data_IF_994357676119
#
_entry.id   IF_994357676119
#
_cell.length_a   1.000
_cell.length_b   1.000
_cell.length_c   1.000
_cell.angle_alpha   90.00
_cell.angle_beta   90.00
_cell.angle_gamma   90.00
#
_symmetry.space_group_name_H-M   'P 1'
#
loop_
_entity.id
_entity.type
_entity.pdbx_description
1 polymer ?
#
# COMPACT_ATOMS: atom_id res chain seq x y z
N UNK A 1 -42.87 34.87 -8.68
CA UNK A 1 -42.80 35.49 -10.25
C UNK A 1 -41.19 34.68 -10.85
N UNK A 2 -41.62 34.66 -12.04
CA UNK A 2 -41.22 33.43 -13.32
C UNK A 2 -39.44 32.91 -12.99
N UNK A 3 -39.84 31.72 -13.24
CA UNK A 3 -38.74 31.23 -13.69
C UNK A 3 -38.24 31.09 -15.16
N UNK A 4 -37.28 31.21 -15.61
CA UNK A 4 -36.49 31.61 -16.91
C UNK A 4 -36.54 29.31 -17.26
N UNK A 5 -37.33 28.60 -17.49
CA UNK A 5 -36.77 27.66 -18.20
C UNK A 5 -35.82 27.89 -19.88
N UNK A 6 -34.64 27.50 -19.98
CA UNK A 6 -33.88 27.14 -21.65
C UNK A 6 -34.77 26.73 -22.29
N UNK A 7 -34.83 26.53 -23.46
CA UNK A 7 -35.67 26.44 -25.04
C UNK A 7 -35.22 25.03 -25.37
N UNK A 8 -36.49 24.48 -26.05
CA UNK A 8 -36.64 23.24 -26.40
C UNK A 8 -36.23 23.45 -28.25
N UNK A 9 -35.06 23.52 -28.14
CA UNK A 9 -34.05 23.91 -29.82
C UNK A 9 -32.91 22.86 -30.32
N UNK A 10 -32.83 21.61 -29.52
CA UNK A 10 -31.69 20.79 -29.91
C UNK A 10 -32.12 19.44 -30.11
N UNK A 11 -33.23 19.17 -30.85
CA UNK A 11 -33.74 17.23 -30.59
C UNK A 11 -34.77 17.61 -31.91
N UNK A 12 -33.81 18.14 -33.18
CA UNK A 12 -34.67 17.38 -34.46
C UNK A 12 -33.42 17.72 -35.48
N UNK A 13 -33.25 16.54 -35.82
CA UNK A 13 -32.68 15.96 -37.00
C UNK A 13 -31.93 14.52 -36.99
N UNK A 14 -33.17 13.96 -37.20
CA UNK A 14 -33.66 12.62 -37.35
C UNK A 14 -35.06 12.60 -38.12
N UNK A 15 -34.62 11.67 -39.13
CA UNK A 15 -35.73 11.85 -39.97
C UNK A 15 -35.80 12.61 -41.18
N UNK A 16 -35.40 11.83 -42.69
CA UNK A 16 -36.15 11.59 -44.18
C UNK A 16 -35.61 11.68 -44.82
N UNK A 17 -35.20 10.42 -45.41
CA UNK A 17 -34.70 9.86 -46.55
C UNK A 17 -35.98 9.68 -47.68
N UNK A 18 -35.87 10.14 -48.62
CA UNK A 18 -36.70 9.46 -50.15
C UNK A 18 -36.39 8.30 -51.04
N UNK A 19 -37.38 7.73 -51.44
CA UNK A 19 -37.56 5.97 -51.72
C UNK A 19 -36.45 5.96 -52.88
N UNK A 20 -36.43 4.61 -53.25
CA UNK A 20 -35.76 4.02 -54.02
C UNK A 20 -35.85 4.32 -55.18
N UNK A 21 -35.57 4.37 -56.30
CA UNK A 21 -35.15 4.11 -57.81
C UNK A 21 -34.32 2.94 -58.29
N UNK A 22 -34.67 1.93 -58.74
CA UNK A 22 -34.30 1.07 -59.69
C UNK A 22 -33.38 1.94 -61.14
N UNK A 23 -32.42 1.80 -61.11
CA UNK A 23 -31.69 1.25 -62.24
C UNK A 23 -30.38 0.42 -62.43
N UNK A 24 -30.12 0.13 -63.81
CA UNK A 24 -29.40 -1.24 -63.53
C UNK A 24 -27.96 -1.28 -63.35
N UNK A 25 -27.51 -2.60 -63.16
CA UNK A 25 -26.55 -3.11 -62.58
C UNK A 25 -25.12 -3.23 -63.91
N UNK A 26 -24.08 -2.61 -63.61
CA UNK A 26 -22.80 -2.68 -64.23
C UNK A 26 -22.07 -3.49 -63.79
N UNK A 27 -20.99 -4.58 -64.45
CA UNK A 27 -20.70 -5.46 -64.27
C UNK A 27 -19.77 -5.28 -63.23
N UNK A 28 -18.92 -5.44 -61.65
CA UNK A 28 -17.94 -4.95 -61.88
C UNK A 28 -16.80 -5.99 -61.98
N UNK A 29 -15.89 -6.49 -62.18
CA UNK A 29 -14.90 -7.49 -62.06
C UNK A 29 -14.53 -8.18 -60.75
N UNK A 30 -14.70 -9.61 -61.47
CA UNK A 30 -14.05 -10.39 -60.13
C UNK A 30 -13.41 -10.49 -59.35
N UNK A 31 -12.80 -10.23 -58.54
CA UNK A 31 -12.14 -10.36 -57.56
C UNK A 31 -12.25 -11.67 -57.36
N UNK A 32 -10.98 -12.21 -57.53
CA UNK A 32 -10.71 -14.30 -56.74
C UNK A 32 -11.00 -14.19 -55.16
N UNK A 33 -11.24 -15.39 -55.09
CA UNK A 33 -11.34 -15.37 -53.67
C UNK A 33 -10.51 -15.28 -53.37
N UNK A 34 -9.63 -14.22 -51.99
CA UNK A 34 -8.63 -14.40 -51.26
C UNK A 34 -8.97 -15.93 -50.56
N UNK A 35 -7.42 -16.64 -50.77
CA UNK A 35 -7.77 -18.27 -50.33
C UNK A 35 -8.32 -17.73 -48.70
N UNK A 36 -9.18 -18.21 -48.25
CA UNK A 36 -9.26 -18.34 -46.80
C UNK A 36 -8.58 -18.70 -45.90
N UNK A 37 -7.67 -18.23 -45.02
CA UNK A 37 -6.67 -18.83 -44.24
C UNK A 37 -7.08 -19.36 -43.40
N UNK A 38 -6.73 -21.18 -43.97
CA UNK A 38 -7.27 -22.29 -42.85
C UNK A 38 -7.27 -22.18 -41.65
N UNK A 39 -8.19 -22.91 -41.14
CA UNK A 39 -8.18 -22.93 -39.27
C UNK A 39 -6.76 -23.47 -39.15
N UNK A 40 -6.18 -23.97 -39.83
CA UNK A 40 -4.12 -24.16 -39.07
C UNK A 40 -3.68 -23.21 -39.74
N UNK A 41 -3.64 -22.24 -40.27
CA UNK A 41 -2.81 -21.15 -40.87
C UNK A 41 -3.64 -20.00 -40.02
N UNK A 42 -4.89 -20.08 -39.32
CA UNK A 42 -5.11 -19.02 -38.21
C UNK A 42 -4.67 -19.38 -36.86
N UNK A 43 -4.89 -20.42 -36.68
CA UNK A 43 -4.71 -21.18 -35.69
C UNK A 43 -2.64 -21.02 -35.58
N UNK A 44 -2.19 -21.10 -36.69
CA UNK A 44 -0.44 -20.69 -36.56
C UNK A 44 0.04 -19.73 -36.36
N UNK A 45 -0.93 -18.28 -37.12
CA UNK A 45 -1.30 -16.76 -36.81
C UNK A 45 -1.24 -16.51 -35.21
N UNK A 46 -2.36 -16.99 -34.69
CA UNK A 46 -2.48 -17.03 -33.12
C UNK A 46 -1.35 -17.87 -32.28
N UNK A 47 -0.54 -18.86 -32.12
CA UNK A 47 0.11 -19.05 -31.71
C UNK A 47 1.27 -18.07 -32.13
N UNK A 48 2.09 -18.01 -33.46
CA UNK A 48 3.03 -16.86 -33.87
C UNK A 48 2.51 -15.53 -33.00
N UNK A 49 1.64 -14.65 -32.98
CA UNK A 49 1.40 -13.86 -32.23
C UNK A 49 1.39 -13.49 -30.47
N UNK A 50 1.11 -14.98 -30.19
CA UNK A 50 0.86 -14.91 -28.60
C UNK A 50 2.44 -14.98 -28.39
N UNK A 51 3.24 -15.91 -29.13
CA UNK A 51 5.18 -16.26 -28.94
C UNK A 51 5.27 -14.74 -28.98
N UNK A 52 4.79 -13.87 -30.22
CA UNK A 52 5.83 -12.58 -30.41
C UNK A 52 4.67 -11.34 -29.26
N UNK A 53 3.45 -11.24 -28.86
CA UNK A 53 3.17 -10.62 -27.27
C UNK A 53 4.30 -10.93 -26.32
N UNK A 54 4.49 -12.50 -26.08
CA UNK A 54 4.70 -12.95 -24.83
C UNK A 54 6.50 -12.73 -24.83
N UNK A 55 6.90 -12.81 -26.32
CA UNK A 55 7.98 -12.25 -26.09
C UNK A 55 8.31 -10.89 -26.13
N UNK A 56 7.61 -10.13 -26.65
CA UNK A 56 7.47 -8.35 -26.13
C UNK A 56 7.31 -8.51 -24.73
N UNK A 57 6.83 -8.86 -23.98
CA UNK A 57 6.45 -8.51 -22.67
C UNK A 57 7.74 -9.19 -21.98
N UNK A 58 8.40 -10.18 -21.91
CA UNK A 58 9.49 -10.71 -21.50
C UNK A 58 10.75 -9.91 -22.09
N UNK A 59 10.88 -9.19 -23.13
CA UNK A 59 11.93 -8.35 -23.28
C UNK A 59 11.78 -7.03 -22.85
N UNK A 60 10.67 -6.81 -22.29
CA UNK A 60 10.11 -5.39 -21.45
C UNK A 60 10.68 -5.60 -20.14
N UNK A 61 10.00 -6.87 -19.76
CA UNK A 61 10.34 -6.83 -18.34
C UNK A 61 12.01 -7.74 -18.07
N UNK A 62 12.84 -7.72 -18.88
CA UNK A 62 14.29 -7.59 -18.85
C UNK A 62 14.80 -6.37 -18.78
N UNK A 63 14.26 -5.48 -19.68
CA UNK A 63 14.69 -4.09 -20.00
C UNK A 63 14.07 -3.09 -18.39
N UNK A 64 12.83 -3.67 -17.91
CA UNK A 64 12.87 -3.32 -16.76
C UNK A 64 13.94 -3.66 -15.22
N UNK A 65 14.26 -4.44 -15.73
CA UNK A 65 15.49 -5.66 -14.45
C UNK A 65 16.74 -4.71 -14.53
N UNK A 66 17.52 -4.31 -16.01
CA UNK A 66 18.10 -3.74 -16.61
C UNK A 66 18.38 -2.28 -16.58
N UNK A 67 17.58 -1.49 -16.16
CA UNK A 67 17.56 0.09 -16.48
C UNK A 67 18.05 0.52 -14.90
N UNK A 68 17.53 0.02 -13.82
CA UNK A 68 17.75 0.75 -12.33
C UNK A 68 19.16 -0.38 -11.87
N UNK A 69 20.02 0.22 -11.67
CA UNK A 69 21.57 -0.26 -11.15
C UNK A 69 21.52 0.16 -9.78
N UNK A 70 21.58 -0.76 -8.56
CA UNK A 70 22.29 -0.19 -7.01
C UNK A 70 22.99 0.29 -7.00
N UNK A 71 23.45 1.64 -6.82
CA UNK A 71 24.70 2.48 -6.77
C UNK A 71 25.66 2.35 -5.74
N UNK A 72 25.06 1.93 -4.71
CA UNK A 72 25.73 1.16 -3.33
C UNK A 72 24.72 0.04 -2.82
N UNK A 73 25.50 -0.25 -1.33
CA UNK A 73 24.60 -1.56 -0.89
C UNK A 73 24.53 -2.88 -1.98
N UNK A 74 23.94 -4.10 -1.10
CA UNK A 74 23.64 -4.94 -1.91
C UNK A 74 22.26 -5.26 -2.54
N UNK A 75 21.76 -5.68 -3.68
CA UNK A 75 21.34 -5.19 -4.55
C UNK A 75 20.21 -6.42 -4.17
N UNK A 76 19.04 -5.74 -3.28
CA UNK A 76 18.06 -6.66 -3.08
C UNK A 76 17.29 -8.31 -3.85
N UNK A 77 17.42 -7.95 -4.99
CA UNK A 77 17.31 -8.99 -6.32
C UNK A 77 18.10 -10.26 -5.78
N UNK A 78 19.51 -10.10 -5.61
CA UNK A 78 20.34 -11.19 -5.28
C UNK A 78 20.11 -11.66 -3.93
N UNK A 79 19.82 -11.29 -3.00
CA UNK A 79 19.46 -11.34 -1.87
C UNK A 79 18.12 -12.42 -1.50
N UNK A 80 16.96 -11.41 -2.30
CA UNK A 80 15.51 -12.84 -1.96
C UNK A 80 15.24 -13.34 -3.21
N UNK A 81 16.72 -13.42 -4.04
CA UNK A 81 16.25 -14.51 -4.99
C UNK A 81 16.27 -16.22 -4.42
N UNK A 82 16.84 -16.28 -3.19
CA UNK A 82 17.05 -17.56 -2.33
C UNK A 82 14.91 -18.00 -2.11
N UNK A 83 14.92 -19.22 -1.91
CA UNK A 83 13.75 -19.61 -1.74
C UNK A 83 13.21 -19.38 -0.46
N UNK A 84 14.04 -19.62 0.85
CA UNK A 84 13.62 -19.30 2.17
C UNK A 84 13.82 -17.93 1.99
N UNK A 85 14.44 -16.66 1.31
CA UNK A 85 14.30 -15.22 1.47
C UNK A 85 13.15 -14.52 1.77
N UNK A 86 12.89 -13.94 3.14
CA UNK A 86 11.90 -13.44 3.23
C UNK A 86 11.80 -12.10 3.98
N UNK A 87 12.90 -11.63 3.41
CA UNK A 87 13.23 -10.22 4.02
C UNK A 87 12.49 -8.86 2.80
N UNK A 88 12.25 -8.00 4.13
CA UNK A 88 11.27 -6.81 3.47
C UNK A 88 11.64 -5.25 3.20
N UNK A 89 11.40 -5.03 1.88
CA UNK A 89 11.60 -3.43 1.30
C UNK A 89 11.19 -2.64 2.25
N UNK A 90 11.76 -1.43 2.29
CA UNK A 90 11.51 -0.52 3.57
C UNK A 90 12.64 0.56 2.57
N UNK A 91 12.37 1.83 3.11
CA UNK A 91 12.84 3.45 2.72
C UNK A 91 11.73 3.91 1.77
N UNK A 92 12.53 5.05 0.74
CA UNK A 92 11.65 6.05 -0.04
C UNK A 92 10.73 5.46 -0.95
N UNK A 93 9.47 6.05 -1.17
CA UNK A 93 8.43 5.21 -1.95
C UNK A 93 8.62 5.01 -3.23
N UNK A 94 9.07 6.26 -4.03
CA UNK A 94 9.61 5.99 -5.66
C UNK A 94 10.48 4.97 -5.62
N UNK A 95 11.21 5.31 -5.01
CA UNK A 95 12.48 4.19 -5.10
C UNK A 95 12.00 2.67 -5.00
N UNK A 96 11.63 2.80 -3.68
CA UNK A 96 10.89 1.43 -3.23
C UNK A 96 10.20 0.45 -4.12
N UNK A 97 9.40 1.50 -5.17
CA UNK A 97 8.19 1.27 -6.13
C UNK A 97 9.17 0.50 -7.26
N UNK A 98 10.29 1.06 -7.70
CA UNK A 98 11.25 0.76 -8.66
C UNK A 98 11.50 -0.64 -8.19
N UNK A 99 12.49 -0.63 -7.27
CA UNK A 99 12.55 -2.45 -6.43
C UNK A 99 11.60 -3.22 -6.38
N UNK A 100 10.27 -2.99 -5.61
CA UNK A 100 9.58 -3.71 -6.27
C UNK A 100 8.88 -4.26 -7.44
N UNK A 101 8.69 -3.01 -8.51
CA UNK A 101 8.93 -3.42 -10.16
C UNK A 101 9.69 -4.54 -10.17
N UNK A 102 11.04 -4.71 -10.20
CA UNK A 102 12.06 -5.15 -10.35
C UNK A 102 11.60 -6.75 -9.96
N UNK A 103 11.28 -6.67 -8.39
CA UNK A 103 11.24 -7.87 -7.72
C UNK A 103 10.00 -8.84 -8.23
N UNK A 104 8.82 -7.62 -8.36
CA UNK A 104 7.48 -8.22 -9.32
C UNK A 104 7.82 -9.33 -10.15
N UNK A 105 8.86 -8.94 -10.78
CA UNK A 105 9.63 -9.84 -12.33
C UNK A 105 9.81 -11.25 -11.59
N UNK A 106 11.03 -10.62 -10.91
CA UNK A 106 11.76 -12.17 -10.34
C UNK A 106 10.74 -12.92 -9.33
N UNK A 107 9.44 -12.90 -9.09
CA UNK A 107 8.80 -13.25 -7.78
C UNK A 107 7.50 -14.15 -8.83
N UNK A 108 7.22 -13.87 -10.23
CA UNK A 108 6.56 -14.22 -11.28
C UNK A 108 6.62 -15.69 -10.75
N UNK A 109 5.47 -16.70 -10.76
CA UNK A 109 5.37 -17.96 -10.19
C UNK A 109 6.29 -18.46 -9.07
N UNK A 110 6.67 -17.47 -8.23
CA UNK A 110 6.79 -17.66 -6.97
C UNK A 110 5.75 -17.19 -5.82
N UNK A 111 4.20 -18.44 -5.59
CA UNK A 111 3.34 -18.23 -4.44
C UNK A 111 3.88 -17.54 -3.44
N UNK A 112 3.39 -16.59 -3.01
CA UNK A 112 3.19 -15.95 -1.49
C UNK A 112 5.03 -14.89 -1.28
N UNK A 113 5.11 -14.94 -2.44
CA UNK A 113 6.59 -13.56 -1.88
C UNK A 113 5.97 -12.70 -1.81
N UNK A 114 6.30 -12.08 -0.56
CA UNK A 114 5.79 -10.96 0.11
C UNK A 114 6.72 -10.10 0.62
N UNK A 115 6.75 -9.11 -0.39
CA UNK A 115 8.01 -8.05 0.13
C UNK A 115 7.86 -6.69 0.88
N UNK A 116 6.74 -7.12 1.34
CA UNK A 116 6.68 -5.58 1.99
C UNK A 116 5.37 -5.73 3.48
N UNK A 117 5.72 -4.90 4.32
CA UNK A 117 4.80 -4.91 5.45
C UNK A 117 2.89 -4.84 4.95
N UNK A 118 3.24 -3.78 3.86
CA UNK A 118 1.80 -3.79 3.07
C UNK A 118 1.16 -4.48 2.39
N UNK A 119 1.61 -5.47 1.54
CA UNK A 119 1.08 -6.85 1.64
C UNK A 119 1.03 -7.88 2.24
N UNK A 120 1.66 -8.18 3.69
CA UNK A 120 1.58 -8.88 4.42
C UNK A 120 -0.16 -8.19 5.48
N UNK A 121 -0.30 -6.61 5.62
CA UNK A 121 -1.30 -6.59 5.95
C UNK A 121 -2.34 -6.38 5.21
N UNK A 122 -2.17 -6.78 3.49
CA UNK A 122 -2.78 -6.87 2.94
C UNK A 122 -3.32 -8.26 2.91
N UNK A 123 -2.84 -9.39 3.03
CA UNK A 123 -3.45 -10.63 2.63
C UNK A 123 -3.98 -10.59 4.14
N UNK A 124 -3.52 -9.93 5.00
CA UNK A 124 -4.21 -10.56 6.48
C UNK A 124 -5.70 -9.95 6.41
N UNK A 125 -6.03 -9.24 5.03
CA UNK A 125 -7.38 -8.22 5.34
C UNK A 125 -7.46 -6.49 5.98
N UNK A 126 -6.33 -6.63 6.52
CA UNK A 126 -5.79 -5.70 7.96
C UNK A 126 -6.28 -4.38 6.69
N UNK A 127 -5.51 -3.94 5.45
CA UNK A 127 -5.64 -2.39 4.78
C UNK A 127 -7.06 -2.21 4.36
N UNK A 128 -8.02 -3.19 4.22
CA UNK A 128 -9.05 -3.12 3.73
C UNK A 128 -9.88 -2.84 4.80
N UNK A 129 -9.89 -3.46 6.05
CA UNK A 129 -10.66 -2.77 7.17
C UNK A 129 -10.33 -1.24 7.78
N UNK A 130 -8.87 -0.84 7.29
CA UNK A 130 -8.68 0.39 7.73
C UNK A 130 -8.51 1.46 6.93
N UNK A 131 -9.59 1.44 5.67
CA UNK A 131 -9.53 1.89 3.88
C UNK A 131 -11.45 2.39 4.12
N UNK A 132 -11.51 3.50 4.05
CA UNK A 132 -10.76 4.46 5.05
C UNK A 132 -11.39 4.88 5.98
N UNK A 133 -12.12 4.13 6.79
CA UNK A 133 -12.74 3.92 8.16
C UNK A 133 -12.35 4.01 9.25
N UNK A 134 -12.19 4.85 9.89
CA UNK A 134 -11.23 4.92 11.25
C UNK A 134 -11.74 3.86 12.13
N UNK A 135 -13.12 3.54 12.10
CA UNK A 135 -13.51 2.41 12.87
C UNK A 135 -13.15 0.94 12.06
N UNK A 136 -12.42 0.94 11.52
CA UNK A 136 -11.14 -0.27 11.15
C UNK A 136 -10.43 -0.44 12.65
N UNK A 137 -9.96 0.31 13.06
CA UNK A 137 -9.17 0.41 13.95
C UNK A 137 -10.04 -0.88 15.06
N UNK A 138 -11.01 -0.70 15.54
CA UNK A 138 -11.95 -1.49 16.20
C UNK A 138 -12.34 -3.02 15.99
N UNK A 139 -12.50 -3.20 14.26
CA UNK A 139 -12.42 -4.57 13.95
C UNK A 139 -10.93 -5.14 14.14
N UNK A 140 -9.85 -4.36 13.91
CA UNK A 140 -8.58 -4.75 14.37
C UNK A 140 -8.20 -5.21 15.54
N UNK A 141 -9.02 -4.49 16.18
CA UNK A 141 -8.81 -4.86 18.35
C UNK A 141 -9.61 -6.33 18.30
N UNK A 142 -10.60 -6.45 18.18
CA UNK A 142 -11.50 -7.65 18.07
C UNK A 142 -11.21 -8.92 17.14
N UNK A 143 -10.16 -8.88 16.33
CA UNK A 143 -9.53 -9.55 15.47
C UNK A 143 -7.80 -10.13 16.18
N UNK A 144 -7.64 -9.09 16.83
CA UNK A 144 -6.81 -9.65 17.94
C UNK A 144 -6.96 -10.45 19.36
N UNK A 145 -8.31 -10.41 18.89
CA UNK A 145 -8.55 -11.01 21.03
C UNK A 145 -9.12 -11.96 19.73
N UNK A 146 -9.57 -12.66 18.82
CA UNK A 146 -9.80 -14.05 18.19
C UNK A 146 -8.68 -14.85 18.77
N UNK A 147 -8.47 -16.49 19.18
CA UNK A 147 -7.33 -17.43 19.37
C UNK A 147 -7.49 -17.81 18.47
N UNK A 148 -8.22 -18.33 18.05
CA UNK A 148 -7.98 -19.55 16.58
C UNK A 148 -7.99 -18.02 14.97
N UNK A 149 -6.64 -18.35 14.23
CA UNK A 149 -6.46 -18.59 13.14
C UNK A 149 -7.64 -18.46 11.87
N UNK A 150 -8.37 -19.64 12.30
CA UNK A 150 -9.69 -19.56 11.49
C UNK A 150 -10.75 -18.49 11.66
N UNK A 151 -10.71 -18.09 12.79
CA UNK A 151 -11.97 -17.25 13.21
C UNK A 151 -11.20 -15.33 12.81
N UNK A 152 -9.69 -15.50 12.50
CA UNK A 152 -9.61 -14.11 11.25
C UNK A 152 -10.20 -13.88 10.31
N UNK A 153 -10.28 -14.95 9.62
CA UNK A 153 -11.28 -14.96 8.36
C UNK A 153 -12.59 -14.13 8.34
N UNK A 154 -13.25 -14.79 9.77
CA UNK A 154 -14.34 -14.36 10.03
C UNK A 154 -14.67 -12.60 10.52
N UNK A 155 -13.26 -12.10 10.87
CA UNK A 155 -13.46 -10.58 11.24
C UNK A 155 -13.04 -9.58 9.97
N UNK A 156 -12.48 -10.31 8.95
CA UNK A 156 -11.94 -10.14 7.55
C UNK A 156 -11.85 -10.70 6.72
N UNK A 157 -13.24 -10.87 5.96
CA UNK A 157 -13.62 -11.21 4.82
C UNK A 157 -12.95 -11.09 3.65
N UNK A 158 -12.02 -10.22 3.35
CA UNK A 158 -10.93 -10.03 2.06
C UNK A 158 -9.33 -10.62 2.84
N UNK A 159 -9.51 -11.29 3.65
CA UNK A 159 -8.15 -11.81 4.16
C UNK A 159 -7.89 -12.96 3.04
N UNK A 160 -6.59 -13.76 2.70
CA UNK A 160 -6.36 -14.41 1.58
C UNK A 160 -6.77 -15.96 2.14
N UNK A 161 -7.45 -16.75 1.34
CA UNK A 161 -8.29 -17.50 1.93
C UNK A 161 -7.45 -18.66 2.53
N UNK A 162 -6.38 -18.83 1.83
CA UNK A 162 -5.34 -19.71 2.08
C UNK A 162 -4.38 -19.53 3.65
N UNK A 163 -4.94 -18.09 3.90
CA UNK A 163 -4.00 -18.01 5.34
C UNK A 163 -3.43 -18.84 6.21
N UNK A 164 -5.15 -19.88 6.59
CA UNK A 164 -4.72 -20.76 7.62
C UNK A 164 -3.63 -22.09 6.97
N UNK A 165 -3.27 -22.04 5.92
CA UNK A 165 -2.01 -22.58 5.67
C UNK A 165 -0.91 -22.05 5.19
N UNK A 166 -0.83 -20.39 5.19
CA UNK A 166 0.45 -19.96 5.38
C UNK A 166 1.03 -19.39 6.59
N UNK A 167 2.18 -20.29 7.05
CA UNK A 167 3.02 -20.33 7.88
C UNK A 167 3.59 -18.89 7.61
N UNK A 168 3.75 -18.26 6.85
CA UNK A 168 4.23 -16.61 7.06
C UNK A 168 2.96 -15.55 7.74
N UNK A 169 1.84 -15.65 7.01
CA UNK A 169 0.49 -14.73 7.54
C UNK A 169 0.56 -15.28 9.28
N UNK A 170 0.84 -16.51 9.06
CA UNK A 170 -0.01 -16.98 10.67
C UNK A 170 1.25 -16.49 12.14
N UNK A 171 2.75 -16.76 11.40
CA UNK A 171 3.94 -15.56 12.00
C UNK A 171 3.38 -14.53 12.35
N UNK A 172 3.04 -13.97 11.35
CA UNK A 172 2.87 -12.23 11.21
C UNK A 172 1.84 -12.14 12.37
N UNK A 173 0.43 -12.76 11.75
CA UNK A 173 -0.40 -12.45 12.75
C UNK A 173 0.04 -13.21 14.47
N UNK A 174 0.66 -13.88 14.42
CA UNK A 174 0.98 -13.91 15.85
C UNK A 174 1.63 -12.83 16.50
N UNK A 175 2.86 -12.27 15.58
CA UNK A 175 3.26 -11.10 15.98
C UNK A 175 2.36 -9.97 16.18
N UNK A 176 1.70 -9.54 15.65
CA UNK A 176 0.75 -8.77 16.10
C UNK A 176 -0.32 -9.21 17.39
N UNK A 177 -0.96 -9.89 17.81
CA UNK A 177 -0.82 -10.29 18.99
C UNK A 177 -0.60 -10.58 20.31
N UNK A 178 0.78 -11.00 20.02
CA UNK A 178 2.01 -10.04 20.99
C UNK A 178 1.87 -8.43 21.37
N UNK A 179 1.48 -8.19 20.19
CA UNK A 179 1.50 -6.66 20.64
C UNK A 179 0.21 -5.97 20.63
N UNK A 180 -0.51 -6.51 21.11
CA UNK A 180 -1.89 -5.87 20.34
C UNK A 180 -2.36 -4.67 21.54
N UNK A 181 -1.99 -4.48 22.05
CA UNK A 181 -2.37 -3.09 23.07
C UNK A 181 -1.53 -1.96 22.07
N UNK A 182 -0.08 -1.98 21.57
CA UNK A 182 0.02 -1.04 20.84
C UNK A 182 -0.14 -0.75 19.65
N UNK A 183 -0.76 -2.31 19.24
CA UNK A 183 -1.06 -2.33 17.70
C UNK A 183 -2.87 -1.68 17.39
N UNK A 184 -3.60 -2.17 18.30
CA UNK A 184 -4.97 -1.90 18.30
C UNK A 184 -4.70 -0.40 19.41
N UNK A 185 -4.04 0.12 19.17
CA UNK A 185 -3.78 1.69 20.17
C UNK A 185 -4.29 2.02 20.82
N UNK A 186 -4.27 0.86 21.79
CA UNK A 186 -4.90 1.27 23.19
C UNK A 186 -4.08 1.66 24.52
N UNK A 187 -3.00 2.36 23.82
CA UNK A 187 -1.86 3.26 24.44
C UNK A 187 -2.47 4.78 24.56
N UNK A 188 -3.08 4.67 23.16
CA UNK A 188 -3.68 6.01 22.65
C UNK A 188 -5.11 6.39 23.43
N UNK A 189 -5.84 5.28 24.00
CA UNK A 189 -7.01 5.64 23.91
C UNK A 189 -7.05 5.25 25.89
N UNK A 190 -6.28 5.67 26.54
CA UNK A 190 -5.45 5.54 27.66
C UNK A 190 -6.65 6.72 28.55
N UNK A 191 -6.59 6.97 30.55
CA UNK A 191 -6.94 7.99 30.63
C UNK A 191 -5.21 8.40 31.77
N UNK A 192 -5.62 10.01 30.95
CA UNK A 192 -4.14 10.39 32.10
C UNK A 192 -3.30 11.17 31.32
N UNK A 193 -2.45 11.91 32.11
CA UNK A 193 -0.87 12.71 31.17
C UNK A 193 -0.50 11.79 30.26
N UNK A 194 -0.11 10.48 30.40
CA UNK A 194 0.70 9.99 29.45
C UNK A 194 -0.11 9.61 27.96
N UNK A 195 -1.06 9.07 28.19
CA UNK A 195 -1.94 8.95 26.58
C UNK A 195 -1.69 10.39 26.12
N UNK A 196 -2.13 11.56 26.60
CA UNK A 196 -2.07 12.75 26.01
C UNK A 196 -0.80 12.93 25.24
N UNK A 197 0.04 12.73 26.37
CA UNK A 197 1.80 13.06 25.71
C UNK A 197 2.07 11.95 24.51
N UNK A 198 1.49 10.94 24.73
CA UNK A 198 1.84 10.30 23.26
C UNK A 198 1.04 10.79 22.18
N UNK A 199 -0.36 11.11 22.57
CA UNK A 199 -0.79 11.75 21.71
C UNK A 199 -0.38 12.89 20.88
N UNK A 200 0.62 13.59 21.87
CA UNK A 200 0.85 14.75 21.54
C UNK A 200 2.34 14.81 20.69
N UNK A 201 2.67 13.68 21.48
CA UNK A 201 3.95 13.40 20.89
C UNK A 201 4.10 12.41 19.73
N UNK A 202 3.13 12.40 19.11
CA UNK A 202 3.00 11.37 18.08
C UNK A 202 2.64 12.12 16.82
N UNK A 203 2.40 13.95 17.35
CA UNK A 203 2.50 14.42 16.25
C UNK A 203 1.15 14.85 15.36
N UNK A 204 0.33 14.75 16.42
CA UNK A 204 -1.65 14.94 15.89
C UNK A 204 -1.29 16.27 14.86
N UNK A 205 -0.69 17.41 14.86
CA UNK A 205 -0.71 18.73 14.23
C UNK A 205 0.30 17.86 13.02
N UNK A 206 1.27 17.21 13.02
CA UNK A 206 2.12 16.76 11.43
C UNK A 206 1.26 16.02 10.70
N UNK A 207 0.56 15.20 11.26
CA UNK A 207 -0.53 14.08 10.23
C UNK A 207 -1.87 15.20 9.27
N UNK A 208 -2.12 15.71 10.33
CA UNK A 208 -2.71 16.56 9.68
C UNK A 208 -2.87 17.84 8.64
N UNK A 209 -1.92 17.33 7.68
CA UNK A 209 -1.24 18.54 6.68
C UNK A 209 -0.18 19.42 7.47
N UNK A 210 -0.89 20.37 8.03
CA UNK A 210 0.38 21.30 8.63
C UNK A 210 -0.15 21.65 10.16
N UNK A 211 1.16 23.01 10.58
CA UNK A 211 0.80 22.77 12.15
C UNK A 211 -0.63 23.92 12.65
N UNK A 212 -1.28 25.14 11.27
CA UNK A 212 -1.93 25.66 11.52
C UNK A 212 -3.37 25.78 11.20
N UNK A 213 -3.07 24.54 10.06
CA UNK A 213 -4.67 23.31 9.83
C UNK A 213 -4.99 22.54 11.33
N UNK A 214 -3.95 21.86 12.09
CA UNK A 214 -4.13 21.42 13.19
C UNK A 214 -4.23 22.03 14.29
N UNK A 215 -4.14 23.15 14.86
CA UNK A 215 -4.77 24.23 15.75
C UNK A 215 -6.45 24.99 15.28
N UNK A 216 -6.57 24.86 13.71
CA UNK A 216 -7.93 25.38 13.35
C UNK A 216 -8.79 24.28 13.59
N UNK A 217 -8.26 22.69 13.56
CA UNK A 217 -9.31 22.21 13.57
C UNK A 217 -10.02 21.56 14.72
N UNK A 218 -10.98 21.11 14.88
CA UNK A 218 -11.88 20.88 16.50
C UNK A 218 -11.54 19.90 17.24
N UNK A 219 -10.78 18.91 16.23
CA UNK A 219 -10.25 17.64 16.32
C UNK A 219 -9.23 18.06 17.44
N UNK A 220 -9.48 17.14 18.47
CA UNK A 220 -8.50 17.53 19.63
C UNK A 220 -7.65 16.11 19.92
N UNK A 221 -6.21 15.89 20.54
CA UNK A 221 -6.02 14.69 21.43
C UNK A 221 -7.05 14.36 22.27
N UNK A 222 -7.41 14.97 22.96
CA UNK A 222 -8.71 14.08 24.04
C UNK A 222 -9.86 13.52 23.59
N UNK A 223 -10.19 14.62 22.41
CA UNK A 223 -11.62 13.58 21.61
C UNK A 223 -11.02 12.60 20.75
N UNK A 224 -9.87 12.16 20.30
CA UNK A 224 -9.38 10.96 19.85
C UNK A 224 -9.02 10.32 20.83
N UNK A 225 -8.75 10.39 21.87
CA UNK A 225 -8.09 9.50 23.31
C UNK A 225 -9.52 9.26 23.53
N UNK A 226 -10.45 9.80 24.16
CA UNK A 226 -11.88 9.20 24.51
C UNK A 226 -12.23 8.65 23.32
N UNK A 227 -12.31 8.75 22.10
CA UNK A 227 -12.44 7.78 21.26
C UNK A 227 -12.01 6.33 21.43
N UNK A 228 -10.66 6.14 21.37
CA UNK A 228 -10.03 5.51 21.50
C UNK A 228 -10.09 4.58 22.93
N UNK A 229 -10.59 4.66 23.71
CA UNK A 229 -10.94 4.13 24.73
C UNK A 229 -11.25 2.66 24.70
N UNK A 230 -10.55 1.35 25.31
CA UNK A 230 -10.36 0.27 25.54
C UNK A 230 -11.13 -0.52 25.29
N UNK A 231 -12.74 -0.49 25.74
CA UNK A 231 -13.63 -1.30 25.98
C UNK A 231 -14.41 -1.19 24.93
N UNK A 232 -14.37 0.09 23.71
CA UNK A 232 -15.00 -0.05 22.35
C UNK A 232 -15.28 -1.41 21.46
N UNK A 233 -16.18 -1.42 21.24
CA UNK A 233 -16.29 -2.49 20.34
C UNK A 233 -16.73 -2.06 18.38
N UNK A 234 -16.35 -2.42 17.20
CA UNK A 234 -16.69 -1.64 16.13
C UNK A 234 -18.08 -1.78 16.48
N UNK A 235 -18.88 -2.25 16.49
CA UNK A 235 -20.57 -2.21 16.29
C UNK A 235 -20.77 -0.57 17.01
N UNK A 236 -20.04 -0.61 18.18
CA UNK A 236 -20.39 0.61 18.53
C UNK A 236 -19.96 2.17 18.28
N UNK A 237 -18.44 1.44 17.70
CA UNK A 237 -17.64 3.02 17.60
C UNK A 237 -18.17 3.47 15.91
N UNK A 238 -19.06 3.21 15.04
CA UNK A 238 -19.92 3.66 14.70
C UNK A 238 -20.81 5.02 14.19
N UNK A 239 -21.40 4.41 15.65
CA UNK A 239 -22.78 5.43 16.41
C UNK A 239 -22.02 6.38 16.89
N UNK A 240 -21.00 6.03 17.54
CA UNK A 240 -20.09 7.09 18.27
C UNK A 240 -19.27 7.99 17.30
N UNK A 241 -18.57 8.05 16.42
CA UNK A 241 -18.04 8.14 15.62
C UNK A 241 -19.08 9.35 15.05
N UNK A 242 -19.91 9.18 14.94
CA UNK A 242 -21.06 10.21 14.19
C UNK A 242 -21.75 11.41 15.39
N UNK A 243 -21.45 10.57 16.52
CA UNK A 243 -22.06 11.81 17.77
C UNK A 243 -20.96 12.59 18.12
N UNK A 244 -19.52 11.60 18.28
CA UNK A 244 -18.32 12.63 19.09
C UNK A 244 -17.46 13.35 17.70
N UNK A 245 -17.99 13.46 16.89
CA UNK A 245 -17.50 14.28 15.87
C UNK A 245 -17.91 14.91 14.49
N UNK A 246 -17.68 15.88 14.03
CA UNK A 246 -19.07 16.69 12.87
C UNK A 246 -18.13 15.73 11.64
N UNK A 247 -19.11 15.42 10.73
CA UNK A 247 -18.70 15.18 9.22
C UNK A 247 -17.52 16.49 8.44
N UNK A 248 -17.28 17.35 9.27
CA UNK A 248 -16.35 17.92 8.70
C UNK A 248 -14.67 17.29 9.25
N UNK A 249 -14.81 17.00 10.47
CA UNK A 249 -13.54 15.94 11.44
C UNK A 249 -13.47 14.68 10.78
N UNK A 250 -14.31 14.05 10.72
CA UNK A 250 -14.26 12.53 10.09
C UNK A 250 -13.25 11.97 9.10
N UNK A 251 -13.21 12.58 8.03
CA UNK A 251 -11.84 12.82 7.50
C UNK A 251 -10.28 12.55 7.80
N UNK A 252 -10.29 13.66 8.57
CA UNK A 252 -9.16 14.17 9.51
C UNK A 252 -8.64 13.20 10.31
N UNK A 253 -9.62 12.29 11.09
CA UNK A 253 -9.77 11.38 12.20
C UNK A 253 -8.88 9.89 11.52
N UNK A 254 -9.89 9.50 10.41
CA UNK A 254 -9.52 8.87 8.91
C UNK A 254 -8.15 8.86 8.98
N UNK A 255 -7.49 10.16 8.29
CA UNK A 255 -6.24 9.78 7.77
C UNK A 255 -5.10 9.81 9.16
N UNK A 256 -5.73 10.31 10.16
CA UNK A 256 -4.68 10.52 11.49
C UNK A 256 -4.91 8.56 12.32
N UNK A 257 -5.63 8.16 12.07
CA UNK A 257 -5.71 6.71 12.53
C UNK A 257 -5.11 5.74 11.47
N UNK A 258 -5.35 5.82 10.15
CA UNK A 258 -4.71 5.51 9.45
C UNK A 258 -3.00 5.36 9.37
N UNK A 259 -2.49 6.56 9.08
CA UNK A 259 -1.39 6.97 9.81
C UNK A 259 -0.47 6.34 10.86
N UNK A 260 -1.30 6.46 12.15
CA UNK A 260 -1.01 5.98 13.51
C UNK A 260 -0.54 4.86 13.38
N UNK A 261 -1.90 4.24 12.50
CA UNK A 261 -1.18 2.00 12.64
C UNK A 261 -0.57 2.19 12.12
N UNK A 262 -0.78 2.17 10.30
CA UNK A 262 -0.22 1.86 9.64
C UNK A 262 1.84 2.43 9.89
N UNK A 263 2.11 3.50 10.38
CA UNK A 263 3.40 3.55 10.97
C UNK A 263 3.50 3.00 12.52
N UNK A 264 3.07 2.29 12.72
CA UNK A 264 3.36 1.27 13.97
C UNK A 264 3.61 -0.32 13.35
N UNK A 265 2.36 -0.88 12.09
CA UNK A 265 2.81 -1.84 11.43
C UNK A 265 4.12 -1.59 10.49
N UNK A 266 4.49 -0.86 10.37
CA UNK A 266 5.63 -0.32 9.80
C UNK A 266 6.90 -0.77 10.17
N UNK A 267 7.02 0.02 11.84
CA UNK A 267 8.17 -0.60 13.05
C UNK A 267 8.10 -2.33 13.57
N UNK A 268 6.49 -2.56 13.25
CA UNK A 268 6.61 -4.22 13.81
C UNK A 268 7.10 -4.93 12.73
N UNK A 269 6.86 -4.50 11.30
CA UNK A 269 7.35 -5.31 10.32
C UNK A 269 8.32 -5.49 10.33
N UNK A 270 9.43 -4.10 10.29
CA UNK A 270 11.18 -3.74 10.39
C UNK A 270 11.64 -5.04 11.90
N UNK A 271 10.96 -5.31 13.36
CA UNK A 271 11.00 -5.63 14.27
C UNK A 271 11.07 -7.36 14.06
N UNK A 272 9.73 -7.50 13.24
CA UNK A 272 9.34 -9.09 13.08
C UNK A 272 10.08 -9.70 11.85
N UNK A 273 11.01 -8.99 11.11
CA UNK A 273 11.93 -9.21 9.72
C UNK A 273 12.98 -9.71 10.51
N UNK A 274 13.32 -9.11 11.58
CA UNK A 274 14.60 -8.77 12.36
C UNK A 274 14.38 -10.46 13.51
N UNK A 275 13.55 -10.49 13.97
CA UNK A 275 13.29 -11.73 14.88
C UNK A 275 13.23 -12.87 14.02
N UNK A 276 12.84 -12.99 12.72
CA UNK A 276 13.41 -14.07 11.69
C UNK A 276 14.56 -14.49 11.62
N UNK A 277 15.60 -13.61 11.77
CA UNK A 277 16.67 -13.88 10.64
C UNK A 277 16.89 -13.08 9.91
N UNK A 278 15.75 -12.36 8.96
CA UNK A 278 15.62 -11.97 7.37
C UNK A 278 16.18 -10.47 7.43
N UNK A 279 16.71 -10.10 6.20
CA UNK A 279 17.13 -9.32 6.06
C UNK A 279 16.18 -8.00 5.57
N UNK A 280 16.85 -6.78 6.21
CA UNK A 280 15.93 -5.55 5.92
C UNK A 280 16.40 -4.71 5.21
N UNK A 281 15.69 -4.61 3.70
CA UNK A 281 16.32 -4.13 2.83
C UNK A 281 15.70 -2.53 3.18
N UNK A 282 16.69 -0.93 3.25
CA UNK A 282 16.11 0.04 3.25
C UNK A 282 16.88 0.59 2.47
N UNK A 283 15.64 1.09 1.65
CA UNK A 283 16.36 2.04 0.32
C UNK A 283 16.56 3.69 1.14
N UNK A 284 18.04 3.87 0.55
CA UNK A 284 18.80 5.35 0.97
C UNK A 284 18.57 6.19 -0.26
N UNK A 285 18.28 6.12 -1.45
CA UNK A 285 17.93 7.05 -2.59
C UNK A 285 17.83 8.61 -2.16
N UNK A 286 16.86 8.35 -1.10
CA UNK A 286 16.33 10.18 -0.89
C UNK A 286 16.80 10.66 0.31
N UNK A 287 17.94 10.72 0.39
CA UNK A 287 19.12 10.85 0.90
C UNK A 287 20.22 11.31 0.88
N UNK A 288 20.35 12.70 -0.03
CA UNK A 288 21.48 12.93 -0.48
C UNK A 288 22.83 12.56 -0.04
N UNK A 289 22.97 13.12 1.56
CA UNK A 289 24.26 12.80 2.15
C UNK A 289 24.12 11.86 2.55
N UNK A 290 23.64 10.64 2.37
CA UNK A 290 24.10 9.42 2.69
C UNK A 290 25.37 8.77 2.60
N UNK A 291 26.31 8.86 3.39
CA UNK A 291 27.07 7.75 3.78
C UNK A 291 27.54 6.50 3.66
N UNK A 292 27.50 5.68 2.59
CA UNK A 292 27.94 3.58 2.87
C UNK A 292 28.74 3.35 4.07
N UNK A 293 29.70 4.29 4.22
CA UNK A 293 30.37 4.13 5.43
C UNK A 293 30.29 4.47 6.93
N UNK A 294 29.24 5.42 6.61
CA UNK A 294 28.57 5.47 8.07
C UNK A 294 27.17 5.55 7.80
N UNK A 295 26.80 4.50 7.75
CA UNK A 295 25.19 4.01 7.49
C UNK A 295 24.37 4.76 8.21
N UNK A 296 24.91 4.38 9.83
CA UNK A 296 23.56 5.22 11.00
C UNK A 296 24.09 6.69 11.44
N UNK A 297 24.95 7.62 10.47
CA UNK A 297 24.98 9.05 10.82
C UNK A 297 23.59 9.59 10.45
N UNK A 298 23.19 10.85 10.90
CA UNK A 298 21.92 12.00 11.20
C UNK A 298 21.54 11.56 9.26
N UNK A 299 21.04 11.05 8.99
CA UNK A 299 19.95 11.16 7.76
C UNK A 299 19.16 12.23 7.51
N UNK A 300 19.66 13.55 6.72
CA UNK A 300 18.37 13.96 6.32
C UNK A 300 17.75 13.73 5.57
N UNK A 301 16.40 13.27 5.43
CA UNK A 301 15.68 12.50 4.17
C UNK A 301 15.22 13.96 3.56
N UNK A 302 15.61 14.21 2.26
CA UNK A 302 15.05 15.22 1.33
C UNK A 302 13.61 15.32 1.33
N UNK A 303 13.19 16.74 2.20
CA UNK A 303 11.48 16.66 2.28
C UNK A 303 11.24 16.44 0.59
N UNK A 304 11.51 16.55 -0.55
CA UNK A 304 11.08 16.36 -2.10
C UNK A 304 10.74 15.02 -2.50
N UNK A 305 12.15 14.56 -1.87
CA UNK A 305 11.71 12.75 -1.89
C UNK A 305 10.14 12.16 -1.61
N UNK A 306 9.44 12.81 -0.99
CA UNK A 306 7.84 12.47 -0.05
C UNK A 306 6.97 13.62 -0.46
N UNK A 307 7.12 14.31 -1.07
CA UNK A 307 6.16 15.26 -1.64
C UNK A 307 5.36 14.60 -2.79
N UNK A 308 5.53 13.80 -3.45
CA UNK A 308 4.89 13.82 -4.49
C UNK A 308 4.21 12.10 -4.56
N UNK A 309 4.24 11.93 -2.70
CA UNK A 309 2.91 10.98 -2.62
C UNK A 309 1.34 11.16 -1.95
N UNK A 310 1.37 12.25 -2.28
CA UNK A 310 0.24 13.54 -1.37
C UNK A 310 -0.92 13.32 -3.00
N UNK A 311 -2.04 12.22 -3.22
CA UNK A 311 -2.88 12.16 -3.76
C UNK A 311 -3.88 11.56 -2.77
N UNK A 312 -3.58 10.90 -1.60
CA UNK A 312 -4.24 9.95 -0.81
C UNK A 312 -3.43 9.66 0.65
N UNK A 313 -3.87 9.76 1.72
CA UNK A 313 -3.18 9.01 2.76
C UNK A 313 -1.57 9.73 3.57
N UNK A 314 -1.28 10.36 2.34
CA UNK A 314 0.29 11.03 2.50
C UNK A 314 1.23 10.77 3.50
N UNK A 315 2.59 10.08 3.43
CA UNK A 315 3.45 9.24 4.03
C UNK A 315 4.59 10.45 4.61
N UNK A 316 4.96 9.91 6.14
CA UNK A 316 6.30 10.10 6.71
C UNK A 316 6.73 8.85 6.86
N UNK A 317 6.49 8.09 6.88
CA UNK A 317 6.98 6.55 7.59
C UNK A 317 8.61 6.14 7.11
N UNK A 318 9.16 6.55 5.83
CA UNK A 318 10.23 6.53 5.89
C UNK A 318 11.50 6.98 7.23
N UNK A 319 11.43 8.47 7.63
CA UNK A 319 12.12 9.06 8.38
C UNK A 319 12.09 8.16 9.66
N UNK A 320 10.74 7.73 9.74
CA UNK A 320 10.15 6.62 11.24
C UNK A 320 10.83 5.66 11.06
N UNK A 321 10.90 4.83 10.42
CA UNK A 321 11.60 3.48 10.11
C UNK A 321 12.81 3.66 10.02
N UNK A 322 13.67 4.64 9.48
CA UNK A 322 14.73 4.81 9.53
C UNK A 322 15.79 5.10 10.94
N UNK A 323 15.04 6.02 11.61
CA UNK A 323 15.41 6.23 12.90
C UNK A 323 14.67 4.99 13.96
N UNK A 324 13.85 4.41 13.54
CA UNK A 324 13.31 2.78 14.74
C UNK A 324 14.52 1.89 14.13
N UNK A 325 15.17 1.39 12.66
CA UNK A 325 16.26 1.02 12.92
C UNK A 325 17.53 1.16 13.56
N UNK A 326 17.64 1.96 13.31
CA UNK A 326 18.68 3.01 14.06
C UNK A 326 18.65 3.20 15.74
N UNK A 327 17.57 3.22 15.94
CA UNK A 327 17.44 2.80 17.57
C UNK A 327 17.87 1.24 17.98
N UNK A 328 17.04 0.69 16.92
CA UNK A 328 17.47 -0.93 17.27
C UNK A 328 19.07 -1.46 16.92
N UNK A 329 19.49 -0.89 16.45
CA UNK A 329 20.88 -1.45 16.10
C UNK A 329 21.69 -0.81 17.07
N UNK A 330 21.47 0.60 18.09
CA UNK A 330 22.12 0.66 18.88
C UNK A 330 21.57 0.25 20.18
N UNK A 331 20.69 -0.52 20.39
CA UNK A 331 20.43 -0.89 21.34
C UNK A 331 21.09 -2.68 21.38
N UNK A 332 21.49 -3.05 20.16
CA UNK A 332 21.87 -4.47 19.90
C UNK A 332 20.76 -5.26 19.59
N UNK A 333 19.51 -4.88 19.58
CA UNK A 333 18.07 -5.51 19.33
C UNK A 333 18.11 -5.80 17.85
N UNK A 334 19.05 -5.10 16.98
CA UNK A 334 19.39 -5.77 15.24
C UNK A 334 20.49 -5.97 14.71
N UNK A 335 21.57 -6.43 14.48
CA UNK A 335 22.67 -6.50 13.78
C UNK A 335 22.60 -5.67 12.81
N UNK A 336 23.67 -4.62 12.73
CA UNK A 336 23.67 -4.02 11.33
C UNK A 336 23.87 -5.06 9.94
N UNK A 337 24.25 -5.91 10.67
CA UNK A 337 24.58 -7.02 9.38
C UNK A 337 23.14 -7.27 8.84
N UNK A 338 22.38 -7.79 9.20
CA UNK A 338 20.98 -7.76 8.92
C UNK A 338 20.15 -6.96 8.78
N UNK A 339 21.07 -5.79 8.31
CA UNK A 339 20.03 -4.59 7.53
C UNK A 339 20.86 -3.90 6.30
N UNK A 340 20.70 -4.31 5.37
CA UNK A 340 21.22 -3.77 3.97
C UNK A 340 20.41 -2.52 3.32
N UNK A 341 21.25 -1.67 4.03
CA UNK A 341 21.05 0.39 3.22
C UNK A 341 21.69 0.18 1.94
N UNK A 342 20.91 0.49 0.60
CA UNK A 342 20.99 0.59 -0.46
C UNK A 342 20.49 1.41 -1.67
N UNK A 343 21.49 2.15 -1.96
CA UNK A 343 20.91 3.19 -2.72
C UNK A 343 20.35 2.88 -4.78
N UNK A 344 19.67 2.94 -4.61
CA UNK A 344 18.46 2.95 -5.99
C UNK A 344 17.82 3.91 -6.17
N UNK A 345 17.93 4.36 -7.61
CA UNK A 345 17.61 5.90 -7.75
C UNK A 345 17.57 5.40 -9.68
N UNK A 346 16.33 6.19 -9.86
CA UNK A 346 15.20 5.64 -11.25
C UNK A 346 16.48 7.03 -11.96
#
# INVERSE_FOLDING_TARGET
>A
MRRHNPSLEDQQNLRHRPPLTDEPVTPHPRVAPTSGLTPGALMALQRTAGNAAAVGVLARQQAVVQRSKVKSGKDPLKDLDRADARGLLYGTSTARKETSKRLAVQDQGRNHARRTIDAYNADAGINQAMNPAATGIFHVREALEVDDIADWSSKFTQADPGLQHDDDLKAWIAYLKGRKDWIGLYDLGGEGPDAMDRMRGTRFGKNLKDAEHAKSTPLTPSRISGWLRGKRKAATADADLKTMFTTEQIPDLNKWIYSAFFRRTSKLGIDFTASRGHTIHFNVSGAPKWDPSKPLSEMKMKKGGLKNIYSDYGRLITSSEYRHIKKRIKSGDISKKSVNFYDEFA
#
